data_IF_078584602440
#
_entry.id   IF_078584602440
#
_cell.length_a   1.000
_cell.length_b   1.000
_cell.length_c   1.000
_cell.angle_alpha   90.00
_cell.angle_beta   90.00
_cell.angle_gamma   90.00
#
_symmetry.space_group_name_H-M   'P 1'
#
loop_
_entity.id
_entity.type
_entity.pdbx_description
1 polymer ?
2 non-polymer ?
#
# COMPACT_ATOMS: atom_id res chain seq x y z
N UNK A 11 -7.95 -8.22 -27.26
CA UNK A 11 -8.51 -7.32 -28.32
C UNK A 11 -8.67 -5.92 -27.72
N UNK A 12 -9.70 -5.71 -26.91
CA UNK A 12 -9.98 -4.38 -26.32
C UNK A 12 -8.66 -3.79 -25.79
N UNK A 13 -7.86 -4.60 -25.09
CA UNK A 13 -6.53 -4.20 -24.54
C UNK A 13 -5.64 -3.71 -25.69
N UNK A 14 -5.42 -4.57 -26.68
CA UNK A 14 -4.46 -4.34 -27.78
C UNK A 14 -5.04 -3.33 -28.78
N UNK A 15 -6.34 -3.42 -29.09
CA UNK A 15 -7.07 -2.48 -29.98
C UNK A 15 -6.94 -1.03 -29.46
N UNK A 16 -7.11 -0.82 -28.15
CA UNK A 16 -7.36 0.51 -27.54
C UNK A 16 -6.14 1.01 -26.76
N UNK A 17 -5.14 0.16 -26.49
CA UNK A 17 -3.93 0.59 -25.74
C UNK A 17 -2.64 0.24 -26.51
N UNK A 18 -1.57 0.96 -26.17
CA UNK A 18 -0.17 0.58 -26.46
C UNK A 18 0.53 0.43 -25.11
N UNK A 19 1.39 -0.58 -24.94
CA UNK A 19 2.19 -0.80 -23.71
C UNK A 19 3.47 0.00 -23.80
N UNK A 20 4.03 0.41 -22.67
CA UNK A 20 5.26 1.25 -22.61
C UNK A 20 6.34 0.55 -21.78
N UNK A 21 5.97 -0.06 -20.67
CA UNK A 21 6.92 -0.53 -19.64
C UNK A 21 6.24 -1.52 -18.70
N UNK A 22 6.82 -2.70 -18.52
CA UNK A 22 6.48 -3.58 -17.37
C UNK A 22 6.67 -2.70 -16.12
N UNK A 23 5.60 -2.49 -15.36
CA UNK A 23 5.64 -1.66 -14.14
C UNK A 23 6.01 -2.58 -12.96
N UNK A 24 5.50 -3.81 -12.98
CA UNK A 24 5.80 -4.83 -11.96
C UNK A 24 5.32 -6.21 -12.40
N UNK A 25 5.68 -7.25 -11.65
CA UNK A 25 5.16 -8.63 -11.86
C UNK A 25 4.66 -9.15 -10.52
N UNK A 26 3.38 -9.52 -10.47
CA UNK A 26 2.71 -10.08 -9.28
C UNK A 26 2.81 -11.60 -9.26
N UNK A 27 2.43 -12.22 -8.15
CA UNK A 27 2.39 -13.69 -7.97
C UNK A 27 1.41 -14.27 -9.00
N UNK A 28 0.32 -13.55 -9.27
CA UNK A 28 -0.76 -13.91 -10.23
C UNK A 28 -0.30 -13.54 -11.65
N UNK A 29 -0.30 -12.23 -11.96
CA UNK A 29 0.02 -11.65 -13.27
C UNK A 29 0.49 -10.20 -13.14
N UNK A 30 0.94 -9.61 -14.25
CA UNK A 30 1.77 -8.37 -14.30
C UNK A 30 0.91 -7.09 -14.29
N UNK A 31 1.57 -5.94 -14.12
CA UNK A 31 0.98 -4.58 -14.26
C UNK A 31 1.78 -3.81 -15.32
N UNK A 32 1.12 -3.40 -16.41
CA UNK A 32 1.78 -2.75 -17.56
C UNK A 32 1.36 -1.28 -17.62
N UNK A 33 2.30 -0.34 -17.46
CA UNK A 33 2.13 1.08 -17.85
C UNK A 33 1.83 1.14 -19.34
N UNK A 34 0.73 1.80 -19.73
CA UNK A 34 0.16 1.81 -21.12
C UNK A 34 -0.31 3.22 -21.43
N UNK A 35 -0.47 3.55 -22.72
CA UNK A 35 -1.15 4.77 -23.19
C UNK A 35 -2.51 4.39 -23.77
N UNK A 36 -3.52 5.22 -23.53
CA UNK A 36 -4.85 5.06 -24.16
C UNK A 36 -4.82 5.77 -25.50
N UNK A 37 -5.20 5.10 -26.57
CA UNK A 37 -5.25 5.73 -27.91
C UNK A 37 -6.00 7.06 -27.81
N UNK A 38 -7.23 7.03 -27.29
CA UNK A 38 -8.22 8.13 -27.49
C UNK A 38 -7.95 9.33 -26.59
N UNK A 39 -7.66 9.12 -25.30
CA UNK A 39 -7.27 10.22 -24.37
C UNK A 39 -5.81 10.56 -24.63
N UNK A 40 -5.01 9.55 -24.94
CA UNK A 40 -3.53 9.67 -24.93
C UNK A 40 -3.01 9.66 -23.51
N UNK A 41 -3.77 9.07 -22.59
CA UNK A 41 -3.42 9.12 -21.15
C UNK A 41 -2.72 7.82 -20.77
N UNK A 42 -1.68 7.93 -19.95
CA UNK A 42 -0.91 6.78 -19.41
C UNK A 42 -1.71 6.20 -18.25
N UNK A 43 -1.84 4.88 -18.19
CA UNK A 43 -2.55 4.14 -17.12
C UNK A 43 -1.70 2.95 -16.70
N UNK A 44 -1.90 2.44 -15.49
CA UNK A 44 -1.36 1.14 -15.01
C UNK A 44 -2.43 0.09 -15.26
N UNK A 45 -2.08 -1.10 -15.76
CA UNK A 45 -3.07 -2.16 -16.07
C UNK A 45 -2.58 -3.51 -15.57
N UNK A 46 -3.15 -3.95 -14.44
CA UNK A 46 -3.05 -5.33 -13.91
C UNK A 46 -3.77 -6.18 -14.93
N UNK A 47 -3.12 -7.26 -15.38
CA UNK A 47 -3.75 -8.33 -16.20
C UNK A 47 -3.52 -9.64 -15.46
N UNK A 48 -4.61 -10.33 -15.08
CA UNK A 48 -4.53 -11.62 -14.32
C UNK A 48 -5.15 -12.71 -15.17
N UNK A 49 -4.49 -13.88 -15.32
CA UNK A 49 -5.11 -15.02 -15.97
C UNK A 49 -6.13 -15.57 -14.96
N UNK A 50 -7.30 -16.00 -15.46
CA UNK A 50 -8.52 -16.26 -14.65
C UNK A 50 -9.15 -17.58 -15.08
N UNK A 51 -9.49 -18.43 -14.10
CA UNK A 51 -10.34 -19.63 -14.26
C UNK A 51 -11.78 -19.24 -13.87
N UNK A 52 -12.64 -18.89 -14.85
CA UNK A 52 -14.03 -18.54 -14.55
C UNK A 52 -14.71 -19.69 -13.77
N UNK A 53 -15.40 -19.35 -12.67
CA UNK A 53 -15.91 -20.27 -11.62
C UNK A 53 -14.73 -20.92 -10.87
N UNK A 54 -14.44 -20.43 -9.66
CA UNK A 54 -13.48 -21.03 -8.69
C UNK A 54 -13.62 -20.39 -7.30
N UNK A 57 -11.77 -17.25 -7.76
CA UNK A 57 -12.08 -16.23 -8.80
C UNK A 57 -13.34 -15.43 -8.44
N UNK A 58 -14.44 -16.12 -8.15
CA UNK A 58 -15.65 -15.49 -7.58
C UNK A 58 -15.22 -14.56 -6.44
N UNK A 59 -14.20 -14.95 -5.66
CA UNK A 59 -13.53 -14.08 -4.67
C UNK A 59 -13.17 -12.78 -5.39
N UNK A 60 -12.40 -12.92 -6.47
CA UNK A 60 -11.81 -11.79 -7.27
C UNK A 60 -12.94 -10.85 -7.69
N UNK A 61 -13.87 -11.33 -8.52
CA UNK A 61 -15.03 -10.53 -8.99
C UNK A 61 -15.61 -9.79 -7.78
N UNK A 62 -15.69 -10.47 -6.64
CA UNK A 62 -16.08 -9.86 -5.35
C UNK A 62 -15.23 -8.65 -5.02
N UNK A 63 -13.92 -8.84 -4.87
CA UNK A 63 -12.99 -7.76 -4.49
C UNK A 63 -12.99 -6.66 -5.58
N UNK A 64 -13.31 -7.00 -6.83
CA UNK A 64 -13.41 -5.97 -7.90
C UNK A 64 -14.56 -5.04 -7.54
N UNK A 65 -15.78 -5.61 -7.49
CA UNK A 65 -17.02 -5.01 -6.95
C UNK A 65 -16.67 -4.14 -5.74
N UNK A 66 -16.02 -4.76 -4.76
CA UNK A 66 -15.74 -4.13 -3.46
C UNK A 66 -14.82 -2.91 -3.64
N UNK A 67 -13.87 -2.96 -4.56
CA UNK A 67 -12.76 -1.97 -4.61
C UNK A 67 -13.12 -0.82 -5.55
N UNK A 68 -13.81 -1.11 -6.66
CA UNK A 68 -14.46 -0.13 -7.56
C UNK A 68 -15.00 1.05 -6.74
N UNK A 69 -15.75 0.72 -5.68
CA UNK A 69 -16.63 1.65 -4.92
C UNK A 69 -15.80 2.62 -4.08
N UNK A 70 -14.51 2.36 -3.85
CA UNK A 70 -13.60 3.23 -3.07
C UNK A 70 -13.26 4.50 -3.86
N UNK A 71 -13.49 5.67 -3.24
CA UNK A 71 -13.16 7.01 -3.78
C UNK A 71 -12.40 7.79 -2.70
N UNK A 72 -11.12 8.06 -2.94
CA UNK A 72 -10.25 8.85 -2.04
C UNK A 72 -9.01 9.35 -2.79
N UNK A 73 -8.54 10.54 -2.39
CA UNK A 73 -7.33 11.22 -2.94
C UNK A 73 -6.08 10.45 -2.48
N UNK A 74 -6.28 9.40 -1.69
CA UNK A 74 -5.20 8.59 -1.05
C UNK A 74 -5.39 7.12 -1.43
N UNK A 75 -6.25 6.87 -2.43
CA UNK A 75 -6.37 5.56 -3.14
C UNK A 75 -6.05 5.80 -4.61
N UNK A 76 -5.49 4.80 -5.27
CA UNK A 76 -5.21 4.82 -6.73
C UNK A 76 -6.57 4.92 -7.42
N UNK A 77 -6.72 5.87 -8.36
CA UNK A 77 -7.99 6.15 -9.09
C UNK A 77 -8.32 4.91 -9.93
N UNK A 78 -9.53 4.37 -9.79
CA UNK A 78 -10.02 3.23 -10.61
C UNK A 78 -10.58 3.80 -11.92
N UNK A 79 -10.51 3.03 -13.01
CA UNK A 79 -11.05 3.44 -14.33
C UNK A 79 -12.02 2.39 -14.88
N UNK A 80 -11.55 1.16 -15.09
CA UNK A 80 -12.33 0.11 -15.78
C UNK A 80 -11.77 -1.26 -15.40
N UNK A 81 -12.54 -2.28 -15.73
CA UNK A 81 -12.21 -3.70 -15.51
C UNK A 81 -13.05 -4.52 -16.50
N UNK A 82 -12.42 -5.46 -17.23
CA UNK A 82 -13.11 -6.30 -18.24
C UNK A 82 -12.41 -7.65 -18.37
N UNK A 83 -13.00 -8.55 -19.17
CA UNK A 83 -12.50 -9.93 -19.44
C UNK A 83 -12.41 -10.13 -20.96
N UNK A 84 -11.52 -11.01 -21.42
CA UNK A 84 -11.29 -11.31 -22.85
C UNK A 84 -11.19 -12.83 -23.03
N UNK A 85 -11.77 -13.37 -24.11
CA UNK A 85 -12.04 -14.82 -24.35
C UNK A 85 -10.74 -15.53 -24.76
N UNK A 99 -11.96 -17.28 -22.13
CA UNK A 99 -11.33 -18.38 -21.34
C UNK A 99 -10.45 -17.73 -20.25
N UNK A 100 -9.60 -16.78 -20.65
CA UNK A 100 -8.29 -16.48 -19.99
C UNK A 100 -8.38 -15.26 -19.05
N UNK A 101 -8.18 -14.03 -19.56
CA UNK A 101 -7.58 -12.90 -18.80
C UNK A 101 -8.62 -11.90 -18.25
N UNK A 102 -8.32 -11.34 -17.07
CA UNK A 102 -8.99 -10.17 -16.42
C UNK A 102 -8.02 -8.98 -16.42
N UNK A 103 -8.49 -7.83 -16.89
CA UNK A 103 -7.73 -6.56 -16.94
C UNK A 103 -8.36 -5.58 -15.96
N UNK A 104 -7.55 -4.72 -15.32
CA UNK A 104 -7.99 -3.64 -14.40
C UNK A 104 -7.16 -2.38 -14.70
N UNK A 105 -7.82 -1.33 -15.14
CA UNK A 105 -7.17 -0.08 -15.59
C UNK A 105 -7.21 0.92 -14.45
N UNK A 106 -6.04 1.42 -14.03
CA UNK A 106 -5.93 2.38 -12.91
C UNK A 106 -5.09 3.59 -13.31
N UNK A 107 -5.12 4.61 -12.45
CA UNK A 107 -4.21 5.77 -12.44
C UNK A 107 -2.77 5.26 -12.51
N UNK A 108 -1.94 5.88 -13.33
CA UNK A 108 -0.47 5.66 -13.33
C UNK A 108 0.19 6.78 -12.53
N UNK A 109 0.64 6.48 -11.31
CA UNK A 109 1.29 7.44 -10.39
C UNK A 109 2.74 7.67 -10.84
N UNK A 110 3.08 8.90 -11.21
CA UNK A 110 4.33 9.22 -11.95
C UNK A 110 5.56 9.08 -11.05
N UNK A 111 5.43 9.26 -9.74
CA UNK A 111 6.55 9.23 -8.77
C UNK A 111 6.78 7.81 -8.20
N UNK A 112 6.30 6.78 -8.89
CA UNK A 112 6.48 5.34 -8.53
C UNK A 112 6.03 5.12 -7.08
N UNK A 113 6.80 4.35 -6.31
CA UNK A 113 6.41 3.80 -4.99
C UNK A 113 7.11 4.54 -3.85
N UNK A 114 6.58 4.36 -2.64
CA UNK A 114 7.13 4.87 -1.36
C UNK A 114 8.51 4.24 -1.13
N UNK A 115 8.64 2.94 -1.44
CA UNK A 115 9.89 2.14 -1.45
C UNK A 115 11.03 2.95 -2.10
N UNK A 116 10.86 3.35 -3.37
CA UNK A 116 11.82 4.22 -4.12
C UNK A 116 12.11 5.46 -3.28
N UNK A 117 11.05 6.14 -2.84
CA UNK A 117 11.13 7.39 -2.04
C UNK A 117 11.90 7.11 -0.73
N UNK A 118 11.64 5.98 -0.06
CA UNK A 118 12.31 5.58 1.21
C UNK A 118 13.81 5.40 0.94
N UNK A 119 14.13 4.71 -0.16
CA UNK A 119 15.49 4.24 -0.51
C UNK A 119 16.36 5.42 -0.96
N UNK A 120 15.73 6.53 -1.40
CA UNK A 120 16.46 7.74 -1.87
C UNK A 120 16.39 8.87 -0.81
N UNK A 121 16.30 8.52 0.47
CA UNK A 121 16.57 9.44 1.60
C UNK A 121 15.35 10.19 2.07
N UNK A 122 14.29 9.48 2.45
CA UNK A 122 13.05 10.07 3.02
C UNK A 122 13.35 10.58 4.43
N UNK A 123 14.07 9.78 5.23
CA UNK A 123 14.45 10.11 6.64
C UNK A 123 15.05 11.52 6.74
N UNK A 124 15.70 11.99 5.69
CA UNK A 124 16.35 13.33 5.61
C UNK A 124 15.28 14.42 5.81
N UNK A 125 14.26 14.42 4.96
CA UNK A 125 13.20 15.47 4.91
C UNK A 125 12.10 15.12 5.93
N UNK A 126 12.21 15.64 7.15
CA UNK A 126 11.29 15.34 8.29
C UNK A 126 9.89 15.92 7.97
N UNK A 127 9.85 17.10 7.36
CA UNK A 127 8.60 17.82 6.96
C UNK A 127 7.81 16.91 6.00
N UNK A 128 8.48 16.45 4.93
CA UNK A 128 7.94 15.55 3.88
C UNK A 128 7.56 14.20 4.51
N UNK A 129 8.51 13.59 5.21
CA UNK A 129 8.29 12.34 5.99
C UNK A 129 6.89 12.37 6.61
N UNK A 130 6.66 13.32 7.52
CA UNK A 130 5.44 13.41 8.36
C UNK A 130 4.19 13.51 7.46
N UNK A 131 4.20 14.47 6.53
CA UNK A 131 3.06 14.75 5.60
C UNK A 131 2.55 13.47 4.96
N UNK A 132 3.45 12.70 4.33
CA UNK A 132 3.13 11.45 3.59
C UNK A 132 2.48 10.47 4.56
N UNK A 133 3.18 10.15 5.66
CA UNK A 133 2.66 9.35 6.80
C UNK A 133 1.19 9.73 7.03
N UNK A 134 0.90 11.03 7.17
CA UNK A 134 -0.47 11.59 7.36
C UNK A 134 -1.36 11.01 6.25
N UNK A 135 -1.07 11.37 4.99
CA UNK A 135 -1.86 10.96 3.81
C UNK A 135 -2.19 9.46 3.91
N UNK A 136 -1.20 8.63 4.25
CA UNK A 136 -1.40 7.15 4.37
C UNK A 136 -2.52 6.94 5.39
N UNK A 137 -2.38 7.56 6.57
CA UNK A 137 -3.38 7.45 7.66
C UNK A 137 -4.76 7.83 7.11
N UNK A 138 -4.86 8.99 6.46
CA UNK A 138 -6.06 9.46 5.73
C UNK A 138 -6.68 8.26 5.02
N UNK A 139 -5.94 7.69 4.05
CA UNK A 139 -6.33 6.50 3.30
C UNK A 139 -6.85 5.40 4.19
N UNK A 140 -6.07 5.01 5.20
CA UNK A 140 -6.43 3.85 6.07
C UNK A 140 -7.77 4.13 6.75
N UNK A 141 -7.99 5.37 7.20
CA UNK A 141 -9.23 5.80 7.90
C UNK A 141 -10.41 5.54 6.95
N UNK A 142 -10.37 6.14 5.77
CA UNK A 142 -11.38 5.94 4.69
C UNK A 142 -11.63 4.44 4.51
N UNK A 143 -10.57 3.68 4.26
CA UNK A 143 -10.67 2.21 4.04
C UNK A 143 -11.38 1.60 5.23
N UNK A 144 -10.94 1.93 6.45
CA UNK A 144 -11.45 1.36 7.72
C UNK A 144 -12.93 1.70 7.91
N UNK A 145 -13.34 2.92 7.58
CA UNK A 145 -14.72 3.41 7.84
C UNK A 145 -15.69 2.89 6.78
N UNK A 146 -15.21 2.43 5.62
CA UNK A 146 -16.05 1.69 4.62
C UNK A 146 -16.19 0.22 5.05
N UNK A 147 -15.55 -0.17 6.16
CA UNK A 147 -15.64 -1.51 6.78
C UNK A 147 -14.61 -2.45 6.18
N UNK A 148 -13.44 -1.92 5.79
CA UNK A 148 -12.45 -2.62 4.93
C UNK A 148 -11.04 -2.59 5.54
N UNK A 149 -10.20 -3.51 5.08
CA UNK A 149 -8.79 -3.72 5.51
C UNK A 149 -7.95 -4.11 4.28
N UNK A 150 -6.72 -3.60 4.22
CA UNK A 150 -5.78 -3.77 3.08
C UNK A 150 -5.07 -5.12 3.23
N UNK A 151 -4.42 -5.32 4.38
CA UNK A 151 -3.73 -6.59 4.80
C UNK A 151 -2.38 -6.73 4.10
N UNK A 152 -2.31 -6.36 2.81
CA UNK A 152 -1.08 -6.43 1.99
C UNK A 152 -0.47 -5.03 1.90
N UNK A 153 -0.44 -4.31 3.02
CA UNK A 153 0.10 -2.93 3.07
C UNK A 153 1.63 -3.00 3.22
N UNK A 154 2.35 -2.20 2.41
CA UNK A 154 3.83 -2.06 2.45
C UNK A 154 4.30 -1.05 1.38
N UNK A 155 5.57 -0.57 1.46
CA UNK A 155 6.00 0.58 0.64
C UNK A 155 5.91 0.38 -0.88
N UNK A 156 6.06 -0.86 -1.36
CA UNK A 156 5.91 -1.20 -2.80
C UNK A 156 4.43 -1.04 -3.20
N UNK A 157 3.53 -1.12 -2.23
CA UNK A 157 2.05 -1.16 -2.45
C UNK A 157 1.43 0.22 -2.23
N UNK A 158 2.26 1.22 -1.95
CA UNK A 158 1.88 2.66 -1.82
C UNK A 158 2.63 3.45 -2.89
N UNK A 159 1.91 4.17 -3.75
CA UNK A 159 2.45 4.84 -4.96
C UNK A 159 2.49 6.33 -4.66
N UNK A 160 2.95 7.14 -5.62
CA UNK A 160 3.12 8.60 -5.46
C UNK A 160 2.81 9.29 -6.80
N UNK A 161 1.83 10.21 -6.79
CA UNK A 161 1.29 10.91 -7.99
C UNK A 161 2.34 11.94 -8.40
N UNK A 162 2.07 12.75 -9.42
CA UNK A 162 3.07 13.74 -9.92
C UNK A 162 3.13 14.94 -8.96
N UNK A 163 2.17 15.03 -8.02
CA UNK A 163 2.10 16.11 -6.99
C UNK A 163 2.58 15.54 -5.65
N UNK A 164 3.11 14.31 -5.67
CA UNK A 164 3.83 13.68 -4.54
C UNK A 164 2.85 13.45 -3.37
N UNK A 165 1.63 13.04 -3.67
CA UNK A 165 0.60 12.60 -2.69
C UNK A 165 0.50 11.07 -2.73
N UNK A 166 0.36 10.43 -1.57
CA UNK A 166 0.13 8.95 -1.41
C UNK A 166 -1.05 8.54 -2.30
N UNK A 167 -0.92 7.44 -3.05
CA UNK A 167 -2.05 6.69 -3.64
C UNK A 167 -1.90 5.21 -3.26
N UNK A 168 -2.58 4.78 -2.19
CA UNK A 168 -2.54 3.37 -1.70
C UNK A 168 -3.25 2.49 -2.74
N UNK A 169 -2.76 1.27 -2.96
CA UNK A 169 -3.26 0.34 -3.99
C UNK A 169 -2.84 -1.10 -3.74
N UNK A 170 -2.97 -1.96 -4.76
CA UNK A 170 -2.52 -3.37 -4.76
C UNK A 170 -3.07 -4.09 -3.52
N UNK A 171 -4.38 -4.02 -3.31
CA UNK A 171 -5.05 -4.58 -2.11
C UNK A 171 -4.78 -6.09 -2.06
N UNK A 172 -4.95 -6.76 -3.19
CA UNK A 172 -4.88 -8.23 -3.28
C UNK A 172 -6.24 -8.78 -3.63
N UNK A 173 -6.44 -9.14 -4.91
CA UNK A 173 -7.77 -9.48 -5.47
C UNK A 173 -8.22 -10.89 -5.03
N UNK A 174 -7.30 -11.78 -4.69
CA UNK A 174 -7.65 -13.12 -4.12
C UNK A 174 -7.70 -13.05 -2.59
N UNK A 175 -7.59 -11.84 -2.01
CA UNK A 175 -7.57 -11.58 -0.54
C UNK A 175 -8.87 -10.87 -0.11
N UNK A 176 -9.62 -11.48 0.82
CA UNK A 176 -10.87 -10.91 1.40
C UNK A 176 -10.49 -9.63 2.14
N UNK A 177 -11.21 -8.51 1.90
CA UNK A 177 -10.93 -7.19 2.52
C UNK A 177 -12.07 -6.67 3.41
N UNK A 178 -13.10 -7.49 3.71
CA UNK A 178 -14.20 -7.10 4.62
C UNK A 178 -13.79 -7.39 6.05
N UNK A 179 -13.80 -6.36 6.91
CA UNK A 179 -13.27 -6.39 8.29
C UNK A 179 -14.05 -7.36 9.19
N UNK A 180 -14.83 -8.29 8.60
CA UNK A 180 -15.40 -9.46 9.32
C UNK A 180 -15.09 -10.75 8.54
N UNK A 208 7.21 -11.55 2.33
CA UNK A 208 6.17 -10.52 2.61
C UNK A 208 5.89 -10.47 4.12
N UNK A 209 6.67 -11.21 4.92
CA UNK A 209 6.45 -11.55 6.35
C UNK A 209 6.62 -10.34 7.29
N UNK A 210 7.49 -9.39 6.95
CA UNK A 210 7.99 -8.35 7.89
C UNK A 210 6.86 -7.37 8.24
N UNK A 211 5.91 -7.16 7.31
CA UNK A 211 4.84 -6.14 7.43
C UNK A 211 3.60 -6.75 8.08
N UNK A 212 3.44 -8.09 8.01
CA UNK A 212 2.35 -8.88 8.67
C UNK A 212 2.57 -8.84 10.18
N UNK A 213 1.48 -8.95 10.95
CA UNK A 213 1.45 -8.83 12.44
C UNK A 213 1.27 -10.23 13.05
N UNK A 214 1.60 -10.42 14.36
CA UNK A 214 1.65 -11.76 14.95
C UNK A 214 0.33 -12.52 15.12
N UNK A 215 -0.81 -11.90 14.81
CA UNK A 215 -2.17 -12.50 14.93
C UNK A 215 -2.23 -13.80 14.12
N UNK A 224 -9.14 -11.01 10.88
CA UNK A 224 -9.67 -9.79 10.20
C UNK A 224 -9.93 -8.70 11.26
N UNK A 225 -9.02 -7.71 11.35
CA UNK A 225 -9.14 -6.51 12.22
C UNK A 225 -8.28 -5.38 11.64
N UNK A 226 -8.84 -4.16 11.57
CA UNK A 226 -8.18 -2.94 11.01
C UNK A 226 -6.82 -2.70 11.68
N UNK A 227 -6.61 -3.25 12.88
CA UNK A 227 -5.34 -3.13 13.63
C UNK A 227 -4.18 -3.63 12.77
N UNK A 228 -4.40 -4.61 11.88
CA UNK A 228 -3.31 -5.29 11.11
C UNK A 228 -2.55 -4.25 10.27
N UNK A 229 -3.25 -3.33 9.61
CA UNK A 229 -2.65 -2.35 8.66
C UNK A 229 -1.84 -1.32 9.44
N UNK A 230 -2.24 -1.05 10.68
CA UNK A 230 -1.61 -0.03 11.54
C UNK A 230 -0.29 -0.55 12.09
N UNK A 231 -0.21 -1.85 12.39
CA UNK A 231 1.08 -2.56 12.65
C UNK A 231 2.02 -2.31 11.48
N UNK A 232 1.64 -2.77 10.30
CA UNK A 232 2.37 -2.60 9.01
C UNK A 232 2.82 -1.14 8.87
N UNK A 233 1.98 -0.19 9.25
CA UNK A 233 2.28 1.25 9.10
C UNK A 233 3.51 1.61 9.96
N UNK A 234 3.66 0.99 11.13
CA UNK A 234 4.80 1.19 12.04
C UNK A 234 6.10 0.75 11.38
N UNK A 235 6.10 -0.46 10.80
CA UNK A 235 7.22 -0.99 9.96
C UNK A 235 7.49 0.07 8.89
N UNK A 236 6.46 0.46 8.14
CA UNK A 236 6.58 1.41 7.00
C UNK A 236 7.12 2.72 7.54
N UNK A 237 6.45 3.29 8.55
CA UNK A 237 6.80 4.62 9.09
C UNK A 237 8.29 4.58 9.47
N UNK A 238 8.70 3.57 10.24
CA UNK A 238 10.12 3.34 10.60
C UNK A 238 10.98 3.60 9.35
N UNK A 239 10.76 2.82 8.29
CA UNK A 239 11.56 2.84 7.04
C UNK A 239 11.54 4.25 6.43
N UNK A 240 10.40 4.93 6.48
CA UNK A 240 10.25 6.32 5.96
C UNK A 240 11.21 7.23 6.74
N UNK A 241 11.26 7.02 8.05
CA UNK A 241 11.96 7.88 9.05
C UNK A 241 13.42 7.42 9.24
N UNK A 242 13.85 6.37 8.54
CA UNK A 242 15.19 5.73 8.68
C UNK A 242 15.99 5.88 7.38
N UNK A 243 17.31 5.70 7.47
CA UNK A 243 18.23 5.72 6.31
C UNK A 243 17.96 4.47 5.48
N UNK A 244 18.13 4.52 4.13
CA UNK A 244 17.96 3.34 3.29
C UNK A 244 18.87 2.23 3.82
N UNK A 245 18.33 1.02 4.00
CA UNK A 245 19.09 -0.16 4.51
C UNK A 245 19.71 -0.92 3.33
N UNK A 246 20.94 -0.51 2.95
CA UNK A 246 21.72 -1.00 1.77
C UNK A 246 21.59 -2.52 1.67
N UNK A 247 22.02 -3.23 2.72
CA UNK A 247 22.04 -4.71 2.80
C UNK A 247 20.62 -5.26 2.96
N UNK A 248 20.39 -6.50 2.50
CA UNK A 248 19.16 -7.28 2.75
C UNK A 248 19.19 -7.79 4.19
N UNK A 249 20.33 -8.35 4.61
CA UNK A 249 20.61 -8.83 6.00
C UNK A 249 20.28 -7.72 6.99
N UNK A 250 20.58 -6.46 6.64
CA UNK A 250 20.27 -5.25 7.44
C UNK A 250 18.75 -5.09 7.53
N UNK A 251 18.09 -4.75 6.41
CA UNK A 251 16.60 -4.62 6.30
C UNK A 251 15.95 -5.65 7.23
N UNK A 252 16.24 -6.93 6.99
CA UNK A 252 15.60 -8.13 7.62
C UNK A 252 15.84 -8.14 9.14
N UNK A 253 17.10 -8.08 9.58
CA UNK A 253 17.46 -8.18 11.02
C UNK A 253 16.82 -7.02 11.81
N UNK A 254 16.99 -5.79 11.32
CA UNK A 254 16.57 -4.52 11.98
C UNK A 254 15.06 -4.58 12.27
N UNK A 255 14.29 -5.14 11.34
CA UNK A 255 12.81 -5.14 11.37
C UNK A 255 12.33 -6.32 12.24
N UNK A 256 12.97 -7.49 12.13
CA UNK A 256 12.76 -8.64 13.07
C UNK A 256 12.85 -8.17 14.52
N UNK A 257 13.65 -7.12 14.76
CA UNK A 257 13.92 -6.52 16.11
C UNK A 257 12.74 -5.61 16.52
N UNK A 258 12.19 -4.84 15.57
CA UNK A 258 10.95 -4.06 15.79
C UNK A 258 9.83 -5.00 16.26
N UNK A 259 9.85 -6.27 15.83
CA UNK A 259 8.81 -7.30 16.10
C UNK A 259 9.20 -8.18 17.30
N UNK A 260 9.70 -7.59 18.39
CA UNK A 260 10.04 -8.27 19.68
C UNK A 260 8.77 -8.41 20.51
N UNK A 261 8.28 -9.65 20.75
CA UNK A 261 6.99 -9.89 21.42
C UNK A 261 6.64 -9.06 22.67
N UNK A 262 7.57 -8.89 23.61
CA UNK A 262 7.35 -8.12 24.87
C UNK A 262 7.39 -6.62 24.55
N UNK A 263 8.37 -6.15 23.75
CA UNK A 263 8.55 -4.72 23.38
C UNK A 263 9.51 -4.57 22.20
N UNK A 264 9.17 -3.76 21.15
CA UNK A 264 10.09 -3.43 20.07
C UNK A 264 11.50 -3.00 20.51
N UNK A 265 12.49 -3.22 19.63
CA UNK A 265 13.92 -2.84 19.83
C UNK A 265 14.43 -2.18 18.55
N UNK A 266 15.06 -1.00 18.67
CA UNK A 266 15.40 -0.07 17.58
C UNK A 266 16.91 -0.03 17.34
N UNK A 267 17.39 0.56 16.22
CA UNK A 267 18.82 0.86 16.05
C UNK A 267 19.46 1.73 17.14
N UNK A 268 20.76 1.94 17.04
CA UNK A 268 21.60 2.73 18.00
C UNK A 268 21.57 4.22 17.60
N UNK A 269 21.00 4.56 16.44
CA UNK A 269 21.07 5.94 15.85
C UNK A 269 19.66 6.57 15.79
N UNK A 275 15.07 12.01 16.34
CA UNK A 275 14.14 10.96 15.81
C UNK A 275 13.27 10.41 16.94
N UNK A 276 12.81 11.27 17.86
CA UNK A 276 12.27 10.89 19.19
C UNK A 276 10.74 10.75 19.13
N UNK A 277 10.06 11.69 18.45
CA UNK A 277 8.58 11.63 18.21
C UNK A 277 8.24 10.33 17.48
N UNK A 278 9.01 10.01 16.42
CA UNK A 278 8.86 8.79 15.58
C UNK A 278 8.79 7.55 16.49
N UNK A 279 9.66 7.47 17.50
CA UNK A 279 9.79 6.30 18.40
C UNK A 279 8.42 5.99 19.03
N UNK A 280 7.91 6.92 19.86
CA UNK A 280 6.64 6.82 20.61
C UNK A 280 5.50 6.34 19.71
N UNK A 281 5.40 6.90 18.49
CA UNK A 281 4.39 6.56 17.44
C UNK A 281 4.53 5.08 17.05
N UNK A 282 5.71 4.70 16.56
CA UNK A 282 5.97 3.33 16.01
C UNK A 282 5.77 2.32 17.14
N UNK A 283 6.14 2.68 18.37
CA UNK A 283 5.94 1.85 19.58
C UNK A 283 4.45 1.58 19.78
N UNK A 284 3.64 2.64 19.86
CA UNK A 284 2.16 2.57 19.86
C UNK A 284 1.75 1.56 18.79
N UNK A 285 2.08 1.87 17.53
CA UNK A 285 1.60 1.16 16.31
C UNK A 285 1.94 -0.33 16.37
N UNK A 286 3.12 -0.68 16.92
CA UNK A 286 3.69 -2.05 16.79
C UNK A 286 3.31 -2.91 17.99
N UNK A 287 2.62 -2.34 18.97
CA UNK A 287 2.15 -3.04 20.20
C UNK A 287 1.59 -4.43 19.81
N UNK A 288 2.20 -5.50 20.34
CA UNK A 288 1.91 -6.93 20.05
C UNK A 288 0.42 -7.22 20.28
N UNK A 289 -0.17 -6.62 21.32
CA UNK A 289 -1.62 -6.64 21.61
C UNK A 289 -2.31 -5.62 20.71
N UNK A 290 -3.21 -6.02 19.78
CA UNK A 290 -3.76 -5.10 18.79
C UNK A 290 -4.62 -3.98 19.40
N UNK A 291 -5.16 -4.21 20.61
CA UNK A 291 -6.13 -3.33 21.30
C UNK A 291 -5.45 -2.06 21.82
N UNK A 292 -4.11 -2.04 21.91
CA UNK A 292 -3.33 -0.84 22.34
C UNK A 292 -2.71 -0.14 21.13
N UNK A 293 -3.07 -0.53 19.90
CA UNK A 293 -2.74 0.24 18.67
C UNK A 293 -3.87 1.24 18.41
N UNK A 294 -3.58 2.46 17.92
CA UNK A 294 -4.61 3.47 17.66
C UNK A 294 -5.33 3.29 16.31
N UNK A 295 -6.60 3.69 16.26
CA UNK A 295 -7.37 3.80 14.99
C UNK A 295 -6.71 4.89 14.13
N UNK A 296 -6.78 4.77 12.80
CA UNK A 296 -6.19 5.72 11.84
C UNK A 296 -6.54 7.15 12.27
N UNK A 297 -7.80 7.35 12.67
CA UNK A 297 -8.34 8.64 13.16
C UNK A 297 -7.79 8.95 14.56
N UNK A 298 -7.81 7.96 15.47
CA UNK A 298 -7.30 8.12 16.86
C UNK A 298 -5.86 8.65 16.83
N UNK A 299 -5.05 8.14 15.90
CA UNK A 299 -3.62 8.52 15.72
C UNK A 299 -3.53 9.85 14.97
N UNK A 300 -4.43 10.10 14.02
CA UNK A 300 -4.56 11.41 13.34
C UNK A 300 -4.95 12.50 14.37
N UNK A 301 -5.44 12.10 15.53
CA UNK A 301 -5.91 13.01 16.62
C UNK A 301 -4.76 13.28 17.61
N UNK A 302 -3.92 12.27 17.88
CA UNK A 302 -2.73 12.37 18.77
C UNK A 302 -1.96 13.66 18.47
N UNK A 303 -1.42 14.30 19.52
CA UNK A 303 -0.68 15.59 19.44
C UNK A 303 0.75 15.36 18.94
N UNK A 304 1.12 14.09 18.68
CA UNK A 304 2.50 13.68 18.30
C UNK A 304 2.77 14.03 16.82
N UNK A 305 2.10 15.06 16.30
CA UNK A 305 1.95 15.32 14.83
C UNK A 305 2.10 16.81 14.52
N UNK A 306 2.83 17.16 13.43
CA UNK A 306 2.65 18.42 12.68
C UNK A 306 1.19 18.83 12.41
N UNK A 307 0.82 19.65 11.39
CA UNK A 307 1.72 20.20 10.36
C UNK A 307 2.70 21.26 10.87
#
# INVERSE_FOLDING_TARGET
GGSSETQRQFSRYFIEFEELQLLGKGAFGAVIKVQNKLDGCCYAVKRIPINPASRQFRRIKGEVTLLSRLHHENIVRYYNAWIENGCHESEPSVTTEAVHYLYIQMEYCEASTLRDTIDQGLYRDTVRLWRLFREILDGLAYIHEKGMIHRNLKPVNIFLDSDDHVKIGDFGLATDHLAFSADSKQDDQTGDLIKSDPSGHLEGMVGEALYVSPEVQGSTKSAYNQKVDLFSLGIIFFEMSYHPMVTASERIFVLNQLRDPTSPKFPEDFDDGEHAKQKSVISWLLNHDPAKRPTATELLKSELLPPPQMEESELHE
#
